data_IF_417559238917
#
_entry.id   IF_417559238917
#
_cell.length_a   1.000
_cell.length_b   1.000
_cell.length_c   1.000
_cell.angle_alpha   90.00
_cell.angle_beta   90.00
_cell.angle_gamma   90.00
#
_symmetry.space_group_name_H-M   'P 1'
#
loop_
_entity.id
_entity.type
_entity.pdbx_description
1 polymer ?
#
# COMPACT_ATOMS: atom_id res chain seq x y z
N UNK A 1 -39.21 -6.26 6.08
CA UNK A 1 -37.84 -6.51 6.56
C UNK A 1 -37.03 -5.19 5.22
N UNK A 2 -37.39 -5.47 4.17
CA UNK A 2 -36.67 -4.98 2.74
C UNK A 2 -36.69 -2.74 3.50
N UNK A 3 -37.66 -2.62 3.97
CA UNK A 3 -37.95 -0.88 4.66
C UNK A 3 -37.46 -0.37 5.31
N UNK A 4 -36.71 -1.34 5.96
CA UNK A 4 -36.01 -0.75 7.45
C UNK A 4 -34.41 -0.93 6.89
N UNK A 5 -34.00 -1.56 6.20
CA UNK A 5 -32.45 -1.85 5.35
C UNK A 5 -32.50 -0.75 4.49
N UNK A 6 -33.62 -0.21 3.69
CA UNK A 6 -33.66 0.95 2.58
C UNK A 6 -33.44 2.10 3.48
N UNK A 7 -33.89 1.93 4.54
CA UNK A 7 -33.86 3.84 5.61
C UNK A 7 -32.73 3.57 6.42
N UNK A 8 -31.97 2.55 7.02
CA UNK A 8 -30.56 2.62 7.09
C UNK A 8 -29.36 2.78 6.28
N UNK A 9 -29.81 2.30 4.88
CA UNK A 9 -28.58 2.52 4.33
C UNK A 9 -28.72 4.46 3.79
N UNK A 10 -30.02 4.62 3.66
CA UNK A 10 -29.93 6.38 3.47
C UNK A 10 -29.36 7.65 4.78
N UNK A 11 -29.59 6.91 5.96
CA UNK A 11 -28.88 7.60 7.19
C UNK A 11 -27.36 7.73 6.86
N UNK A 12 -26.94 6.55 6.40
CA UNK A 12 -25.40 6.51 6.30
C UNK A 12 -25.27 7.29 5.16
N UNK A 13 -25.63 7.28 4.25
CA UNK A 13 -25.51 8.13 3.58
C UNK A 13 -25.47 9.83 3.91
N UNK A 14 -26.60 10.13 4.17
CA UNK A 14 -26.91 11.46 5.01
C UNK A 14 -25.81 11.64 5.76
N UNK A 15 -25.31 10.94 6.68
CA UNK A 15 -24.29 11.45 7.76
C UNK A 15 -22.88 11.55 7.50
N UNK A 16 -22.75 10.63 6.03
CA UNK A 16 -21.41 10.44 5.19
C UNK A 16 -21.36 12.37 4.27
N UNK A 17 -22.31 12.43 3.52
CA UNK A 17 -22.70 14.02 2.98
C UNK A 17 -22.43 14.79 3.77
N UNK A 18 -22.90 14.97 5.28
CA UNK A 18 -22.78 15.74 5.81
C UNK A 18 -21.32 15.93 6.57
N UNK A 19 -20.43 14.81 6.99
CA UNK A 19 -18.85 14.70 7.52
C UNK A 19 -18.76 15.17 6.08
N UNK A 20 -18.54 14.79 4.56
CA UNK A 20 -17.79 15.66 3.40
C UNK A 20 -18.09 16.74 3.47
N UNK A 21 -19.07 17.68 4.30
CA UNK A 21 -19.82 18.85 4.03
C UNK A 21 -18.57 19.76 5.00
N UNK A 22 -18.66 19.20 6.56
CA UNK A 22 -17.97 19.74 7.36
C UNK A 22 -16.56 20.14 7.01
N UNK A 23 -15.70 19.06 5.83
CA UNK A 23 -14.35 19.03 5.33
C UNK A 23 -14.72 20.26 4.63
N UNK A 24 -15.77 20.65 3.96
CA UNK A 24 -15.43 21.44 2.74
C UNK A 24 -15.77 22.96 3.45
N UNK A 25 -16.53 23.10 4.53
CA UNK A 25 -16.43 24.27 5.15
C UNK A 25 -15.15 24.65 6.20
N UNK A 26 -14.30 23.77 6.35
CA UNK A 26 -13.35 23.91 7.10
C UNK A 26 -11.99 24.85 6.25
N UNK A 27 -12.31 25.63 4.73
CA UNK A 27 -11.54 25.89 4.55
C UNK A 27 -11.75 27.82 4.61
N UNK A 28 -11.39 27.81 5.78
CA UNK A 28 -11.59 29.18 6.00
C UNK A 28 -10.53 29.68 5.15
N UNK A 29 -10.71 31.24 4.65
CA UNK A 29 -10.10 32.52 4.20
C UNK A 29 -9.21 33.38 4.84
N UNK A 30 -8.52 32.51 5.72
CA UNK A 30 -7.04 32.86 6.48
C UNK A 30 -6.56 32.98 5.39
N UNK A 31 -5.70 33.94 5.09
CA UNK A 31 -4.40 34.14 4.11
C UNK A 31 -3.70 33.66 4.82
N UNK A 32 -2.88 32.33 5.20
CA UNK A 32 -2.08 31.57 5.58
C UNK A 32 -1.26 31.82 4.80
N UNK A 33 0.02 32.89 4.90
CA UNK A 33 1.42 32.91 4.32
C UNK A 33 1.85 32.22 3.77
N UNK A 34 1.53 30.55 3.94
CA UNK A 34 2.10 29.40 3.79
C UNK A 34 1.52 29.10 2.46
N UNK A 35 2.18 28.63 1.65
CA UNK A 35 2.08 27.73 0.46
C UNK A 35 1.65 26.50 1.23
N UNK A 36 0.57 25.57 0.07
CA UNK A 36 0.43 24.24 0.46
C UNK A 36 0.34 23.26 -0.35
N UNK A 37 0.71 22.39 -0.75
CA UNK A 37 0.61 21.30 -1.55
C UNK A 37 0.19 20.06 -1.13
N UNK A 38 -1.06 19.68 -1.15
CA UNK A 38 -1.96 18.88 -0.91
C UNK A 38 -1.91 18.28 -2.53
N UNK A 39 -2.07 16.83 -2.08
CA UNK A 39 -1.40 16.05 -3.52
C UNK A 39 -2.23 15.11 -3.28
N UNK A 40 -2.67 14.62 -4.47
CA UNK A 40 -3.49 13.50 -5.11
C UNK A 40 -2.18 12.82 -5.68
N UNK A 41 -1.65 11.14 -5.28
CA UNK A 41 -0.75 10.78 -5.99
C UNK A 41 -1.22 9.19 -6.28
N UNK A 42 -0.44 8.94 -7.43
CA UNK A 42 -0.35 7.88 -8.08
C UNK A 42 0.57 6.95 -8.30
N UNK A 43 1.11 5.53 -7.82
CA UNK A 43 2.05 4.68 -8.10
C UNK A 43 2.09 3.29 -8.92
N UNK A 44 3.46 3.30 -9.10
CA UNK A 44 3.13 1.46 -9.37
C UNK A 44 4.75 0.93 -8.93
N UNK A 45 5.00 -0.30 -8.22
CA UNK A 45 6.46 -0.91 -7.85
C UNK A 45 6.06 -1.77 -8.01
N UNK A 46 7.52 -2.36 -8.18
CA UNK A 46 7.92 -3.89 -8.36
C UNK A 46 8.16 -4.61 -7.27
N UNK A 47 8.25 -5.44 -6.19
CA UNK A 47 8.06 -6.31 -5.20
C UNK A 47 9.89 -7.23 -5.12
N UNK A 48 10.33 -7.14 -4.28
CA UNK A 48 11.49 -7.63 -4.42
C UNK A 48 11.54 -8.57 -2.94
N UNK A 49 11.46 -9.59 -2.82
CA UNK A 49 11.15 -10.64 -1.46
C UNK A 49 12.74 -10.55 -0.87
N UNK A 50 12.30 -10.16 0.48
CA UNK A 50 13.81 -10.14 1.18
C UNK A 50 14.15 -11.05 1.72
N UNK A 51 13.73 -12.01 2.54
CA UNK A 51 13.60 -13.21 3.23
C UNK A 51 14.49 -14.21 2.94
N UNK A 52 15.79 -14.67 3.38
CA UNK A 52 16.10 -15.82 2.86
C UNK A 52 15.14 -17.51 2.64
N UNK A 53 14.42 -17.74 2.00
CA UNK A 53 13.27 -18.78 2.04
C UNK A 53 14.36 -20.03 1.10
N UNK A 54 14.55 -21.09 1.83
CA UNK A 54 14.99 -22.02 0.57
C UNK A 54 14.03 -22.53 0.02
N UNK A 55 14.88 -22.64 -1.35
CA UNK A 55 14.03 -23.41 -2.51
C UNK A 55 12.71 -22.31 -2.77
N UNK A 56 12.45 -21.02 -2.26
CA UNK A 56 11.40 -20.37 -2.67
C UNK A 56 12.19 -19.35 -4.11
N UNK A 57 11.25 -19.24 -4.71
CA UNK A 57 11.27 -18.38 -5.80
C UNK A 57 10.21 -17.56 -6.58
N UNK A 58 10.42 -16.47 -6.57
CA UNK A 58 9.54 -15.32 -7.54
C UNK A 58 9.41 -15.29 -8.75
N UNK A 59 8.95 -16.32 -9.23
CA UNK A 59 8.91 -16.66 -10.60
C UNK A 59 7.58 -15.77 -11.45
N UNK A 60 7.43 -14.48 -11.61
CA UNK A 60 6.81 -14.04 -12.43
C UNK A 60 6.78 -12.44 -11.72
N UNK A 61 5.66 -11.59 -12.41
CA UNK A 61 5.46 -9.88 -11.97
C UNK A 61 4.64 -10.22 -10.45
N UNK A 62 5.26 -9.16 -9.93
CA UNK A 62 5.06 -9.06 -8.61
C UNK A 62 5.72 -7.53 -8.05
N UNK A 63 4.36 -7.00 -7.36
CA UNK A 63 4.29 -5.67 -7.26
C UNK A 63 2.87 -4.87 -6.98
N UNK A 64 2.95 -3.75 -7.31
CA UNK A 64 1.68 -3.05 -6.90
C UNK A 64 1.25 -1.88 -7.88
N UNK A 65 -0.20 -1.37 -7.26
CA UNK A 65 -0.56 -0.04 -7.65
C UNK A 65 -1.10 0.84 -6.67
N UNK A 66 -0.81 1.51 -6.69
CA UNK A 66 -1.46 2.64 -5.05
C UNK A 66 -1.47 4.05 -5.82
N UNK A 67 -2.68 4.46 -4.85
CA UNK A 67 -3.49 6.09 -5.33
C UNK A 67 -3.92 6.35 -3.86
N UNK A 68 -3.78 7.86 -3.53
CA UNK A 68 -3.80 8.18 -2.58
C UNK A 68 -4.24 9.69 -2.74
N UNK A 69 -4.31 10.62 -1.17
CA UNK A 69 -4.40 12.44 -1.27
C UNK A 69 -3.62 11.91 0.14
N UNK A 70 -2.42 13.28 -0.25
CA UNK A 70 -1.90 13.49 1.57
C UNK A 70 -2.07 15.13 1.39
N UNK A 71 -2.46 15.35 2.90
CA UNK A 71 -2.49 17.22 3.35
C UNK A 71 -1.25 17.52 3.08
N UNK A 72 -0.70 18.49 3.09
CA UNK A 72 0.30 19.01 2.95
C UNK A 72 0.26 20.47 4.67
N UNK A 73 1.11 20.18 5.67
CA UNK A 73 1.40 21.02 6.49
C UNK A 73 2.87 21.67 6.78
N UNK A 74 3.11 22.91 6.02
CA UNK A 74 4.01 23.16 6.20
C UNK A 74 4.90 23.90 7.60
N UNK A 75 6.05 23.41 7.84
CA UNK A 75 6.56 23.86 9.10
C UNK A 75 7.02 24.92 8.82
N UNK A 76 7.36 25.61 7.81
CA UNK A 76 8.68 26.64 7.80
C UNK A 76 7.82 27.85 6.71
N UNK A 77 7.70 29.22 7.12
CA UNK A 77 7.93 30.19 6.27
C UNK A 77 7.87 29.96 4.99
N UNK A 78 9.02 29.58 4.46
CA UNK A 78 9.39 29.42 3.28
C UNK A 78 8.65 27.91 2.64
N UNK A 79 7.87 27.32 2.88
CA UNK A 79 7.39 26.10 2.57
C UNK A 79 7.99 25.31 2.47
N UNK A 80 9.55 25.16 2.37
CA UNK A 80 9.88 24.18 1.64
C UNK A 80 10.14 22.82 2.55
N UNK A 81 9.90 22.94 3.78
CA UNK A 81 9.73 21.78 4.57
C UNK A 81 8.42 22.01 5.10
N UNK A 82 7.70 20.35 5.05
CA UNK A 82 6.17 20.00 5.04
C UNK A 82 6.17 18.95 5.94
N UNK A 83 5.19 18.57 6.98
CA UNK A 83 4.78 17.64 7.36
C UNK A 83 3.48 16.91 6.25
N UNK A 84 3.65 15.55 5.75
CA UNK A 84 2.38 15.45 4.78
C UNK A 84 1.84 13.82 5.55
N UNK A 85 0.04 14.05 5.91
CA UNK A 85 -0.45 13.19 6.18
C UNK A 85 -1.54 12.82 5.24
N UNK A 86 -1.78 11.19 5.17
CA UNK A 86 -2.68 10.98 4.23
C UNK A 86 -3.47 9.82 4.51
N UNK A 87 -4.20 9.14 2.86
CA UNK A 87 -4.93 7.85 2.89
C UNK A 87 -4.78 7.57 1.74
N UNK A 88 -4.72 6.24 1.97
CA UNK A 88 -4.19 5.63 0.26
C UNK A 88 -4.59 4.25 0.13
N UNK A 89 -5.13 3.63 -0.92
CA UNK A 89 -5.40 2.38 -1.10
C UNK A 89 -4.22 1.83 -2.03
N UNK A 90 -3.89 0.78 -1.79
CA UNK A 90 -2.76 -0.07 -2.58
C UNK A 90 -3.37 -1.70 -3.20
N UNK A 91 -3.41 -1.96 -4.12
CA UNK A 91 -3.53 -3.15 -4.78
C UNK A 91 -2.23 -3.83 -5.26
N UNK A 92 -1.84 -5.35 -4.24
CA UNK A 92 -0.37 -6.23 -4.55
C UNK A 92 -0.95 -6.72 -5.03
N UNK A 93 -0.02 -7.60 -5.82
CA UNK A 93 0.20 -8.74 -6.62
C UNK A 93 1.79 -9.60 -6.21
N UNK A 94 1.50 -10.88 -5.86
CA UNK A 94 3.06 -10.68 -5.29
C UNK A 94 2.73 -12.72 -6.20
N UNK A 95 3.71 -12.92 -7.25
CA UNK A 95 4.16 -14.36 -7.81
C UNK A 95 5.26 -15.28 -7.42
N UNK A 96 4.81 -16.30 -6.83
CA UNK A 96 5.88 -16.90 -6.49
C UNK A 96 5.53 -18.57 -7.21
N UNK A 97 6.54 -19.42 -6.08
CA UNK A 97 5.94 -21.25 -6.41
C UNK A 97 5.85 -21.37 -4.84
N UNK A 98 5.40 -20.52 -3.99
CA UNK A 98 4.47 -20.81 -2.35
C UNK A 98 3.19 -21.68 -3.06
N UNK A 99 2.59 -22.70 -2.78
CA UNK A 99 1.19 -22.70 -3.13
C UNK A 99 0.77 -22.78 -1.33
N UNK A 100 -0.29 -22.04 -1.03
CA UNK A 100 -1.49 -22.67 0.03
C UNK A 100 -2.30 -23.50 -0.34
N UNK A 101 -2.57 -24.96 0.51
CA UNK A 101 -3.56 -25.89 0.62
C UNK A 101 -4.06 -25.80 1.98
N UNK A 102 -5.63 -26.11 1.69
CA UNK A 102 -6.50 -26.42 2.77
C UNK A 102 -6.54 -27.57 3.02
N UNK A 103 -6.10 -27.98 4.45
CA UNK A 103 -6.17 -29.31 5.11
C UNK A 103 -7.06 -29.43 6.34
N UNK A 104 -8.12 -30.29 6.64
CA UNK A 104 -8.58 -29.74 7.73
C UNK A 104 -9.12 -28.32 8.43
N UNK A 105 -9.09 -27.79 7.79
CA UNK A 105 -10.05 -26.17 7.89
C UNK A 105 -8.68 -25.38 7.88
N UNK A 106 -7.29 -26.10 8.09
CA UNK A 106 -6.22 -25.41 8.24
C UNK A 106 -5.71 -24.51 7.31
N UNK A 107 -4.98 -24.15 7.01
CA UNK A 107 -3.86 -23.46 5.86
C UNK A 107 -2.30 -24.12 6.16
N UNK A 108 -2.18 -24.65 4.83
CA UNK A 108 -0.37 -25.47 5.14
C UNK A 108 0.06 -24.46 3.54
N UNK A 109 1.04 -24.03 3.70
CA UNK A 109 1.88 -23.71 2.91
C UNK A 109 3.24 -24.84 2.48
N UNK A 110 3.29 -24.83 1.05
CA UNK A 110 4.32 -26.02 0.30
C UNK A 110 4.90 -25.00 -0.29
N UNK A 111 6.06 -25.10 -1.18
CA UNK A 111 7.55 -24.64 -1.65
C UNK A 111 7.31 -25.58 -2.83
N UNK A 112 6.63 -25.40 -3.84
CA UNK A 112 6.53 -26.59 -4.80
C UNK A 112 7.99 -26.19 -6.11
N UNK A 113 8.74 -27.39 -5.56
CA UNK A 113 10.36 -27.41 -6.72
C UNK A 113 9.95 -28.75 -7.43
N UNK A 114 9.76 -28.31 -9.18
CA UNK A 114 9.54 -29.06 -9.89
C UNK A 114 10.53 -29.10 -11.04
N UNK A 115 11.08 -29.62 -11.25
CA UNK A 115 11.80 -29.17 -12.62
C UNK A 115 11.21 -29.50 -13.73
N UNK A 116 10.04 -29.85 -13.83
CA UNK A 116 9.10 -30.41 -15.30
C UNK A 116 8.05 -29.10 -15.20
N UNK A 117 7.23 -28.54 -14.30
CA UNK A 117 6.54 -27.63 -14.13
C UNK A 117 7.04 -26.61 -13.38
N UNK A 118 6.40 -24.95 -14.66
CA UNK A 118 6.95 -23.79 -13.16
C UNK A 118 5.28 -23.45 -13.00
N UNK A 119 5.76 -24.31 -11.41
CA UNK A 119 4.53 -23.91 -10.46
C UNK A 119 4.40 -22.25 -10.25
N UNK A 120 3.29 -21.89 -10.51
CA UNK A 120 2.92 -20.20 -10.32
C UNK A 120 1.75 -20.13 -9.61
N UNK A 121 2.09 -19.00 -8.49
CA UNK A 121 0.77 -19.11 -7.47
C UNK A 121 0.99 -17.50 -7.46
N UNK A 122 -0.02 -16.63 -7.63
CA UNK A 122 -0.79 -15.04 -8.34
C UNK A 122 -0.71 -14.97 -6.60
N UNK A 123 -0.82 -14.42 -5.60
CA UNK A 123 -1.38 -14.05 -4.71
C UNK A 123 -1.52 -12.17 -5.01
N UNK A 124 -2.43 -12.36 -4.10
CA UNK A 124 -2.95 -10.48 -4.43
C UNK A 124 -4.02 -10.50 -3.28
N UNK A 125 -3.89 -9.25 -3.06
CA UNK A 125 -4.53 -8.04 -1.84
C UNK A 125 -4.72 -6.87 -1.66
N UNK A 126 -5.19 -6.73 -0.54
CA UNK A 126 -5.88 -5.07 -1.08
C UNK A 126 -5.16 -4.67 0.30
N UNK A 127 -4.69 -3.08 0.10
CA UNK A 127 -4.37 -2.69 1.85
C UNK A 127 -4.87 -1.24 1.66
N UNK A 128 -4.92 -0.73 2.92
CA UNK A 128 -5.96 1.03 3.03
C UNK A 128 -4.32 1.07 4.09
N UNK A 129 -3.66 2.24 3.61
CA UNK A 129 -2.52 2.67 3.16
C UNK A 129 -2.99 4.19 4.33
N UNK A 130 -2.14 4.72 5.57
CA UNK A 130 -2.03 6.09 6.40
C UNK A 130 0.00 6.47 5.91
N UNK A 131 -0.17 7.14 5.36
CA UNK A 131 1.02 7.45 5.30
C UNK A 131 1.59 8.60 6.04
N UNK A 132 2.55 9.12 6.88
CA UNK A 132 3.27 10.01 7.25
C UNK A 132 4.79 10.35 7.19
N UNK A 133 4.66 11.44 6.73
CA UNK A 133 6.00 11.79 6.10
C UNK A 133 6.65 12.94 6.25
N UNK A 134 7.75 13.39 5.93
CA UNK A 134 8.54 14.62 5.92
C UNK A 134 8.95 15.21 4.52
N UNK A 135 8.65 16.42 4.32
CA UNK A 135 8.53 16.62 2.95
C UNK A 135 9.48 17.64 3.29
N UNK A 136 10.67 17.46 1.92
CA UNK A 136 11.18 18.53 1.53
C UNK A 136 11.19 18.76 0.40
N UNK A 137 10.93 20.02 0.06
CA UNK A 137 10.67 20.63 -1.98
C UNK A 137 11.18 22.00 -1.81
N UNK A 138 11.54 21.86 -2.91
CA UNK A 138 12.27 23.48 -3.13
C UNK A 138 11.08 24.63 -4.42
N UNK A 139 9.67 24.16 -4.08
CA UNK A 139 8.68 24.81 -4.67
C UNK A 139 8.55 26.34 -4.23
N UNK A 140 7.98 27.15 -5.16
CA UNK A 140 7.44 28.45 -5.16
C UNK A 140 6.06 28.83 -5.29
N UNK A 141 5.36 29.91 -5.23
CA UNK A 141 4.28 30.24 -5.64
C UNK A 141 4.29 30.26 -7.29
N UNK A 142 5.18 30.51 -8.30
CA UNK A 142 6.02 30.73 -9.39
C UNK A 142 6.50 29.69 -10.25
N UNK A 143 6.91 28.57 -9.40
CA UNK A 143 7.82 27.63 -10.10
C UNK A 143 7.36 26.25 -9.73
N UNK A 144 6.56 25.83 -10.60
CA UNK A 144 5.93 24.21 -11.02
C UNK A 144 6.65 23.58 -11.08
N UNK A 145 7.75 23.77 -11.09
CA UNK A 145 9.32 22.67 -11.48
C UNK A 145 10.03 22.31 -10.64
N UNK A 146 9.93 21.49 -9.88
CA UNK A 146 11.15 21.61 -8.72
C UNK A 146 11.78 20.06 -8.16
N UNK A 147 12.89 20.08 -7.49
CA UNK A 147 13.28 18.99 -6.89
C UNK A 147 12.46 18.37 -5.42
N UNK A 148 12.08 17.67 -5.33
CA UNK A 148 11.35 16.78 -4.22
C UNK A 148 11.82 15.67 -3.55
N UNK A 149 11.80 15.46 -1.90
CA UNK A 149 12.67 14.73 -1.02
C UNK A 149 11.35 14.19 -0.27
N UNK A 150 10.79 13.22 -0.61
CA UNK A 150 9.29 12.76 0.68
C UNK A 150 9.76 11.38 1.32
N UNK A 151 10.19 11.58 2.71
CA UNK A 151 10.47 10.19 3.27
C UNK A 151 9.36 10.14 4.56
N UNK A 152 9.05 8.79 5.15
CA UNK A 152 8.31 9.09 5.78
C UNK A 152 7.72 6.74 5.99
N UNK A 153 6.73 7.11 7.08
CA UNK A 153 6.03 5.77 6.97
C UNK A 153 4.64 5.35 6.74
N UNK A 154 4.58 4.53 6.06
CA UNK A 154 3.02 3.76 6.46
C UNK A 154 2.70 3.14 7.47
N UNK A 155 1.40 2.74 7.97
CA UNK A 155 0.45 2.10 8.11
C UNK A 155 -0.25 1.84 7.37
N UNK A 156 -0.35 0.17 7.26
CA UNK A 156 -1.12 -0.51 6.39
C UNK A 156 -2.22 -1.41 6.98
N UNK A 157 -3.35 -1.36 6.61
CA UNK A 157 -4.61 -2.47 6.70
C UNK A 157 -4.56 -3.15 6.14
N UNK A 158 -4.44 -4.49 6.16
CA UNK A 158 -4.80 -5.56 5.10
C UNK A 158 -5.88 -6.02 4.76
N UNK A 159 -6.69 -6.48 4.00
CA UNK A 159 -7.42 -7.13 3.22
C UNK A 159 -7.28 -8.68 3.00
N UNK A 160 -8.08 -9.61 3.25
CA UNK A 160 -7.69 -10.86 2.61
C UNK A 160 -7.28 -10.99 1.33
N UNK A 161 -6.41 -11.99 1.66
CA UNK A 161 -5.49 -12.36 0.23
C UNK A 161 -6.53 -13.64 -1.35
N UNK A 162 -6.12 -13.34 -2.17
CA UNK A 162 -6.87 -14.50 -2.94
C UNK A 162 -5.42 -14.93 -3.70
N UNK A 163 -5.47 -16.37 -2.90
CA UNK A 163 -4.15 -17.82 -4.25
C UNK A 163 -5.15 -18.61 -5.25
N UNK A 164 -4.24 -17.55 -6.76
CA UNK A 164 -4.89 -17.93 -7.41
C UNK A 164 -3.63 -18.67 -8.43
N UNK A 165 -3.80 -20.47 -7.97
CA UNK A 165 -2.67 -21.33 -8.71
C UNK A 165 -2.99 -21.27 -9.69
N UNK A 166 -1.58 -21.60 -10.54
CA UNK A 166 -1.77 -22.32 -12.48
C UNK A 166 -2.29 -23.65 -12.60
N UNK A 167 -2.79 -24.06 -11.00
CA UNK A 167 -3.41 -25.77 -11.00
C UNK A 167 -4.03 -25.49 -9.61
N UNK A 168 -5.17 -26.05 -9.83
CA UNK A 168 -6.06 -25.78 -8.44
C UNK A 168 -7.30 -24.85 -8.07
N UNK A 169 -7.90 -24.26 -7.71
CA UNK A 169 -9.13 -23.38 -7.46
C UNK A 169 -8.37 -22.63 -6.65
N UNK A 170 -8.92 -21.19 -6.29
CA UNK A 170 -9.14 -20.01 -5.88
C UNK A 170 -9.07 -20.38 -4.52
N UNK A 171 -8.15 -19.84 -3.73
CA UNK A 171 -8.24 -19.81 -2.38
C UNK A 171 -8.12 -18.60 -1.67
N UNK A 172 -9.10 -18.47 -0.57
CA UNK A 172 -8.98 -17.27 0.05
C UNK A 172 -8.14 -17.44 1.68
N UNK A 173 -6.90 -16.84 1.60
CA UNK A 173 -5.94 -16.82 2.70
C UNK A 173 -6.42 -16.06 3.35
N UNK A 174 -6.91 -16.11 4.64
CA UNK A 174 -7.13 -15.66 5.93
C UNK A 174 -5.96 -15.32 6.88
N UNK A 175 -4.67 -15.93 6.66
CA UNK A 175 -3.82 -15.55 7.52
C UNK A 175 -1.95 -14.61 7.37
N UNK A 176 -3.10 -13.77 6.75
CA UNK A 176 -2.27 -12.39 6.65
C UNK A 176 -1.82 -11.44 7.69
N UNK A 177 -1.36 -10.74 7.90
CA UNK A 177 -0.84 -9.41 9.08
C UNK A 177 -2.09 -8.60 9.13
N UNK A 178 -3.06 -8.40 9.25
CA UNK A 178 -4.09 -7.22 9.43
C UNK A 178 -3.47 -5.91 9.59
N UNK A 179 -2.13 -5.72 10.10
CA UNK A 179 -1.65 -4.45 10.11
C UNK A 179 -0.54 -4.97 9.77
N UNK A 180 0.48 -3.87 8.61
CA UNK A 180 1.55 -3.68 8.75
C UNK A 180 2.09 -2.19 8.59
N UNK A 181 3.78 -2.41 8.89
CA UNK A 181 4.16 -1.06 8.45
C UNK A 181 5.36 -0.92 7.80
N UNK A 182 5.25 -0.01 6.91
CA UNK A 182 6.73 0.39 6.05
C UNK A 182 7.33 1.59 5.99
N UNK A 183 8.49 1.87 5.64
CA UNK A 183 9.68 3.21 5.89
C UNK A 183 9.59 3.17 3.92
N UNK A 184 9.67 4.59 3.82
CA UNK A 184 9.37 4.77 2.03
C UNK A 184 10.40 6.14 2.07
N UNK A 185 10.78 6.41 0.67
CA UNK A 185 11.59 7.45 0.35
C UNK A 185 10.89 7.75 -1.01
N UNK A 186 10.44 8.72 -1.08
CA UNK A 186 10.39 9.04 -2.78
C UNK A 186 11.14 10.17 -3.21
N UNK A 187 11.90 10.51 -4.41
CA UNK A 187 12.53 11.18 -4.99
C UNK A 187 12.73 11.48 -6.10
N UNK A 188 12.28 13.07 -6.55
CA UNK A 188 11.91 13.14 -8.01
C UNK A 188 12.29 14.83 -8.15
N UNK A 189 12.01 15.07 -9.81
CA UNK A 189 11.69 15.90 -10.06
C UNK A 189 10.49 16.35 -11.12
N UNK A 190 9.58 17.33 -10.66
CA UNK A 190 8.71 17.71 -11.01
C UNK A 190 7.23 16.20 -10.92
N UNK A 191 6.97 16.03 -12.39
CA UNK A 191 6.07 15.02 -11.88
C UNK A 191 6.06 13.49 -11.97
N UNK A 192 7.85 13.96 -12.00
CA UNK A 192 8.21 11.97 -11.72
C UNK A 192 9.36 11.76 -10.54
N UNK A 193 8.98 10.96 -9.78
CA UNK A 193 9.54 10.71 -8.66
C UNK A 193 10.02 9.01 -8.81
N UNK A 194 10.59 8.85 -7.98
CA UNK A 194 11.23 7.02 -8.55
C UNK A 194 10.92 6.91 -6.18
N UNK A 195 10.51 5.33 -5.89
CA UNK A 195 9.70 5.38 -4.98
C UNK A 195 10.44 3.84 -4.32
N UNK A 196 11.53 3.78 -3.18
CA UNK A 196 11.56 3.15 -2.17
C UNK A 196 10.76 2.85 -1.15
N UNK A 197 10.51 1.59 -0.84
CA UNK A 197 9.87 1.41 0.69
C UNK A 197 10.16 -0.34 0.92
N UNK A 198 10.58 -0.33 2.24
CA UNK A 198 10.67 -1.44 2.47
C UNK A 198 9.86 -1.49 4.34
N UNK A 199 9.16 -2.61 4.08
CA UNK A 199 8.72 -3.72 4.91
C UNK A 199 9.23 -3.94 6.24
N UNK A 200 8.70 -3.21 7.50
CA UNK A 200 9.36 -3.11 8.49
C UNK A 200 8.60 -4.48 9.36
N UNK A 201 7.06 -5.18 9.04
CA UNK A 201 7.03 -6.23 9.52
C UNK A 201 6.24 -7.38 8.23
N UNK A 202 6.65 -8.61 7.99
CA UNK A 202 5.76 -9.39 7.23
C UNK A 202 4.43 -9.79 6.69
N UNK A 203 4.16 -9.97 5.63
CA UNK A 203 2.99 -10.01 5.41
C UNK A 203 2.18 -11.49 5.78
N UNK A 204 2.68 -12.51 6.09
CA UNK A 204 2.89 -13.93 6.27
C UNK A 204 3.89 -13.99 7.58
N UNK A 205 3.57 -14.21 8.30
CA UNK A 205 4.19 -13.85 9.83
C UNK A 205 3.83 -15.38 10.47
N UNK A 206 4.83 -16.37 11.04
CA UNK A 206 4.34 -17.54 11.79
C UNK A 206 4.04 -18.19 11.16
N UNK A 207 3.60 -18.33 9.96
CA UNK A 207 3.64 -19.57 9.14
C UNK A 207 4.75 -20.42 9.03
N UNK A 208 4.70 -21.37 8.97
CA UNK A 208 5.20 -23.22 8.76
C UNK A 208 4.76 -23.29 7.16
N UNK A 209 6.16 -23.80 6.68
CA UNK A 209 6.05 -24.89 5.44
C UNK A 209 6.22 -26.16 5.87
N UNK A 210 5.64 -27.33 5.10
CA UNK A 210 5.78 -28.42 5.46
C UNK A 210 6.82 -29.05 6.20
N UNK A 211 8.16 -28.46 5.98
CA UNK A 211 9.23 -28.19 6.35
C UNK A 211 9.62 -27.90 7.21
N UNK A 212 8.95 -27.52 8.59
CA UNK A 212 8.97 -26.89 10.08
C UNK A 212 9.97 -25.19 9.47
N UNK A 213 9.80 -25.05 8.34
CA UNK A 213 10.94 -24.01 8.03
C UNK A 213 9.70 -22.76 8.21
N UNK A 214 10.51 -21.63 9.17
CA UNK A 214 9.17 -20.12 9.10
C UNK A 214 9.00 -19.57 7.55
N UNK A 215 8.26 -19.35 7.43
CA UNK A 215 7.64 -18.59 6.15
C UNK A 215 7.05 -17.26 6.82
N UNK A 216 7.78 -16.05 6.71
CA UNK A 216 7.88 -14.38 6.53
C UNK A 216 8.43 -14.25 5.64
N UNK A 217 7.69 -13.26 4.83
CA UNK A 217 7.32 -12.94 3.89
C UNK A 217 7.67 -11.07 4.20
N UNK A 218 8.30 -10.47 3.33
CA UNK A 218 8.51 -9.29 3.22
C UNK A 218 9.11 -8.28 2.20
N UNK A 219 8.74 -7.30 1.96
CA UNK A 219 8.90 -6.73 0.76
C UNK A 219 10.07 -5.69 0.98
N UNK A 220 10.85 -5.43 -0.17
CA UNK A 220 11.58 -4.12 -0.66
C UNK A 220 10.80 -4.27 -1.93
N UNK A 221 10.40 -2.54 -2.17
CA UNK A 221 9.83 -1.97 -3.29
C UNK A 221 10.18 -1.20 -4.36
N UNK A 222 11.09 -1.24 -5.38
CA UNK A 222 10.64 0.08 -6.82
C UNK A 222 10.00 0.26 -7.23
N UNK A 223 9.48 1.70 -7.35
CA UNK A 223 9.01 1.94 -8.61
C UNK A 223 8.84 3.18 -8.77
N UNK A 224 7.83 3.96 -9.38
CA UNK A 224 7.45 5.21 -9.65
C UNK A 224 6.06 5.75 -9.01
N UNK A 225 6.32 6.63 -8.61
CA UNK A 225 5.12 7.50 -8.06
C UNK A 225 5.04 8.70 -8.42
N UNK A 226 3.79 9.14 -8.48
CA UNK A 226 3.40 11.24 -9.49
C UNK A 226 2.33 11.32 -8.16
N UNK A 227 2.95 12.76 -8.56
CA UNK A 227 1.98 13.88 -7.56
C UNK A 227 1.41 14.85 -7.87
N UNK A 228 0.33 14.69 -8.20
CA UNK A 228 -0.61 15.81 -8.63
C UNK A 228 -1.61 17.02 -7.76
N UNK A 229 -1.63 17.79 -8.28
CA UNK A 229 -2.08 19.02 -7.35
C UNK A 229 -3.74 19.31 -7.45
#
# INVERSE_FOLDING_TARGET
MEIIHKISTNKRLVTFIYFLSLVLYSQDNSKSDFYREDQFYFGSSYFIQTESIENFKQNGFSGNFQLGFIRDIPINSSSTNALGIGFGFERNYFTSNIQPTEKDNNLNYEIIVSRFLESKNKISFSSISIPIEYRWRKSTLSEYKFWRIYSGFKIKKNFPLYSNPSYGSELRIKDIEDWTTSIYLNAGYNTWNISLEYDLNPILKNKKISNQTDLNISFFRLGLIFYFL
#
